data_IF_063637229502
#
_entry.id   IF_063637229502
#
_cell.length_a   1.000
_cell.length_b   1.000
_cell.length_c   1.000
_cell.angle_alpha   90.00
_cell.angle_beta   90.00
_cell.angle_gamma   90.00
#
_symmetry.space_group_name_H-M   'P 1'
#
loop_
_entity.id
_entity.type
_entity.pdbx_description
1 polymer ?
#
# COMPACT_ATOMS: atom_id res chain seq x y z
N UNK A 1 -5.41 12.44 20.28
CA UNK A 1 -6.08 12.21 18.77
C UNK A 1 -6.43 13.04 18.02
N UNK A 2 -5.87 13.16 17.06
CA UNK A 2 -6.29 14.45 16.41
C UNK A 2 -6.87 13.60 15.30
N UNK A 3 -8.56 13.77 15.08
CA UNK A 3 -9.31 13.00 14.42
C UNK A 3 -9.29 13.69 12.61
N UNK A 4 -8.34 14.27 12.60
CA UNK A 4 -7.59 15.11 11.60
C UNK A 4 -6.51 14.40 10.81
N UNK A 5 -6.64 13.79 9.34
CA UNK A 5 -5.57 13.63 8.57
C UNK A 5 -4.50 14.25 8.39
N UNK A 6 -3.07 14.52 8.28
CA UNK A 6 -1.92 15.28 8.41
C UNK A 6 -2.44 15.85 7.24
N UNK A 7 -1.78 17.25 7.29
CA UNK A 7 -1.91 18.63 6.34
C UNK A 7 -1.36 17.96 4.69
N UNK A 8 -2.45 18.47 3.79
CA UNK A 8 -2.24 18.21 2.48
C UNK A 8 -0.96 19.14 1.73
N UNK A 9 0.11 18.22 2.02
CA UNK A 9 1.11 19.42 1.52
C UNK A 9 1.29 19.89 0.19
N UNK A 10 0.19 19.41 -0.76
CA UNK A 10 -0.15 19.75 -2.21
C UNK A 10 0.87 19.66 -3.47
N UNK A 11 1.19 18.66 -2.88
CA UNK A 11 2.06 17.90 -3.79
C UNK A 11 1.23 16.99 -4.96
N UNK A 12 1.83 16.32 -5.96
CA UNK A 12 1.56 16.10 -6.91
C UNK A 12 1.45 14.48 -6.22
N UNK A 13 0.21 13.60 -6.80
CA UNK A 13 0.17 12.38 -6.54
C UNK A 13 0.54 11.65 -8.07
N UNK A 14 0.68 10.22 -7.59
CA UNK A 14 1.40 9.24 -8.74
C UNK A 14 0.42 8.82 -9.89
N UNK A 15 1.00 8.65 -10.88
CA UNK A 15 0.06 8.26 -12.47
C UNK A 15 0.02 6.70 -11.81
N UNK A 16 0.72 5.72 -11.21
CA UNK A 16 0.72 4.50 -11.40
C UNK A 16 -0.10 4.15 -10.15
N UNK A 17 -0.01 4.49 -9.11
CA UNK A 17 -0.93 4.74 -7.76
C UNK A 17 -2.65 4.99 -8.13
N UNK A 18 -2.70 5.71 -9.08
CA UNK A 18 -4.35 6.48 -9.37
C UNK A 18 -4.53 5.65 -10.26
N UNK A 19 -4.03 4.84 -10.95
CA UNK A 19 -4.66 2.96 -11.44
C UNK A 19 -4.91 2.42 -10.66
N UNK A 20 -4.64 2.43 -9.41
CA UNK A 20 -4.94 1.22 -8.02
C UNK A 20 -6.43 1.88 -7.80
N UNK A 21 -6.79 3.04 -7.42
CA UNK A 21 -7.40 4.03 -6.61
C UNK A 21 -8.32 4.50 -7.26
N UNK A 22 -8.84 4.14 -9.01
CA UNK A 22 -9.68 4.79 -9.76
C UNK A 22 -10.98 4.23 -9.14
N UNK A 23 -11.96 5.49 -9.46
CA UNK A 23 -12.21 6.66 -9.75
C UNK A 23 -11.40 7.62 -9.34
N UNK A 24 -10.87 7.61 -7.69
CA UNK A 24 -9.90 9.11 -7.14
C UNK A 24 -8.37 9.30 -7.68
N UNK A 25 -7.90 10.22 -7.29
CA UNK A 25 -6.29 10.43 -7.31
C UNK A 25 -5.86 10.27 -6.00
N UNK A 26 -4.46 9.82 -6.08
CA UNK A 26 -3.22 10.09 -4.76
C UNK A 26 -3.43 11.64 -4.78
N UNK A 27 -2.45 12.40 -3.87
CA UNK A 27 -2.08 13.39 -3.33
C UNK A 27 -0.96 13.02 -2.77
N UNK A 28 0.24 13.77 -2.77
CA UNK A 28 1.37 13.71 -1.89
C UNK A 28 2.30 12.17 -1.93
N UNK A 29 2.13 12.09 -3.19
CA UNK A 29 3.09 10.52 -3.65
C UNK A 29 4.27 10.79 -2.75
N UNK A 30 4.65 9.73 -2.41
CA UNK A 30 6.08 9.39 -1.70
C UNK A 30 6.87 8.30 -2.85
N UNK A 31 7.51 8.48 -4.11
CA UNK A 31 7.94 7.41 -4.92
C UNK A 31 9.64 7.27 -4.38
N UNK A 32 9.62 6.01 -4.44
CA UNK A 32 11.01 5.47 -4.86
C UNK A 32 11.42 4.34 -5.74
N UNK A 33 12.46 4.67 -6.81
CA UNK A 33 12.50 4.48 -7.80
C UNK A 33 13.97 3.75 -8.03
N UNK A 34 14.61 2.10 -7.98
CA UNK A 34 15.81 2.17 -8.17
C UNK A 34 15.88 0.73 -9.37
N UNK A 35 17.05 0.88 -10.09
CA UNK A 35 17.33 -0.26 -10.81
C UNK A 35 18.48 -1.48 -9.85
N UNK A 36 17.84 -2.79 -10.29
CA UNK A 36 18.84 -3.88 -9.80
C UNK A 36 18.94 -4.95 -10.59
N UNK A 37 19.82 -5.82 -10.59
CA UNK A 37 20.45 -7.31 -10.84
C UNK A 37 19.97 -8.10 -10.48
N UNK A 38 19.03 -8.81 -10.20
CA UNK A 38 18.53 -10.04 -9.54
C UNK A 38 19.87 -10.86 -9.35
N UNK A 39 19.86 -11.67 -8.07
CA UNK A 39 21.10 -12.88 -8.02
C UNK A 39 20.29 -13.88 -8.62
N UNK A 40 18.85 -14.34 -7.93
CA UNK A 40 18.17 -15.53 -8.07
C UNK A 40 17.01 -14.85 -8.88
N UNK A 41 16.81 -15.99 -9.54
CA UNK A 41 15.55 -16.02 -10.23
C UNK A 41 13.53 -15.55 -9.30
N UNK A 42 14.32 -15.45 -7.81
CA UNK A 42 13.08 -15.21 -7.32
C UNK A 42 13.60 -13.60 -6.53
N UNK A 43 12.86 -12.88 -6.41
CA UNK A 43 13.13 -11.58 -5.24
C UNK A 43 12.23 -11.64 -4.16
N UNK A 44 12.22 -11.58 -3.33
CA UNK A 44 10.90 -11.31 -2.20
C UNK A 44 10.96 -9.97 -1.14
N UNK A 45 10.27 -9.04 -0.78
CA UNK A 45 10.31 -7.85 -0.10
C UNK A 45 9.15 -8.34 0.89
N UNK A 46 10.04 -7.88 2.10
CA UNK A 46 8.80 -7.37 3.73
C UNK A 46 8.68 -6.09 3.36
N UNK A 47 7.50 -5.51 3.96
CA UNK A 47 7.28 -4.48 3.71
C UNK A 47 5.93 -4.49 5.04
N UNK A 48 5.57 -3.23 5.48
CA UNK A 48 4.71 -2.26 6.41
C UNK A 48 3.92 -1.27 6.00
N UNK A 49 2.64 -1.48 5.52
CA UNK A 49 2.22 -0.34 5.66
C UNK A 49 1.63 0.19 6.75
N UNK A 50 1.46 1.45 7.00
CA UNK A 50 0.68 2.04 8.04
C UNK A 50 -0.05 3.34 7.33
N UNK A 51 -1.03 3.97 8.38
CA UNK A 51 -1.78 5.33 7.93
C UNK A 51 -2.36 5.91 8.89
N UNK A 52 -2.35 7.06 9.09
CA UNK A 52 -3.37 7.80 10.02
C UNK A 52 -4.79 7.85 10.14
N UNK A 53 -5.22 7.59 8.81
CA UNK A 53 -6.41 7.57 8.15
C UNK A 53 -7.25 6.61 9.11
N UNK A 54 -6.45 5.45 10.00
CA UNK A 54 -7.45 4.74 10.76
C UNK A 54 -7.93 5.22 12.32
N UNK A 55 -8.55 4.42 12.22
CA UNK A 55 -10.18 3.56 11.77
C UNK A 55 -10.87 4.93 11.18
N UNK A 56 -10.93 5.93 11.14
CA UNK A 56 -12.15 7.15 11.17
C UNK A 56 -12.42 7.12 9.29
N UNK A 57 -11.40 6.96 8.98
CA UNK A 57 -11.74 7.22 7.32
C UNK A 57 -11.68 5.69 6.49
N UNK A 58 -11.93 5.35 6.88
CA UNK A 58 -11.91 3.12 6.49
C UNK A 58 -13.48 3.28 5.83
N UNK A 59 -13.15 2.73 4.57
CA UNK A 59 -14.46 2.99 3.61
C UNK A 59 -14.94 4.48 2.95
N UNK A 60 -14.01 5.66 3.12
CA UNK A 60 -14.08 6.32 2.56
C UNK A 60 -13.62 6.74 1.52
N UNK A 61 -12.99 8.16 0.90
CA UNK A 61 -12.78 8.94 -0.28
C UNK A 61 -10.84 8.96 0.28
N UNK A 62 -10.87 9.21 1.44
CA UNK A 62 -9.45 9.40 1.65
C UNK A 62 -8.85 8.08 1.59
N UNK A 63 -8.56 7.59 1.21
CA UNK A 63 -7.97 6.14 0.85
C UNK A 63 -6.68 5.78 0.19
N UNK A 64 -5.26 5.98 1.39
CA UNK A 64 -4.00 5.63 1.75
C UNK A 64 -4.21 4.02 0.57
N UNK A 65 -2.58 4.00 0.03
CA UNK A 65 -2.63 3.33 -1.12
C UNK A 65 -1.41 2.79 -0.69
N UNK A 66 -0.80 1.72 -1.13
CA UNK A 66 0.66 1.42 -1.00
C UNK A 66 0.76 0.06 -2.38
N UNK A 67 1.86 0.63 -2.87
CA UNK A 67 2.26 -0.10 -4.27
C UNK A 67 3.70 -0.50 -4.52
N UNK A 68 3.95 -1.67 -4.27
CA UNK A 68 5.41 -1.85 -5.28
C UNK A 68 5.32 -2.54 -6.82
N UNK A 69 5.72 -1.73 -7.80
CA UNK A 69 6.02 -2.25 -8.90
C UNK A 69 7.18 -2.97 -8.91
N UNK A 70 7.03 -4.23 -9.93
CA UNK A 70 8.51 -4.65 -10.39
C UNK A 70 7.95 -4.62 -11.89
N UNK A 71 8.72 -3.92 -12.81
CA UNK A 71 8.59 -3.97 -14.42
C UNK A 71 7.14 -3.75 -14.89
N UNK A 72 6.34 -2.79 -14.00
CA UNK A 72 5.19 -2.13 -13.93
C UNK A 72 4.25 -2.85 -13.56
N UNK A 73 4.16 -4.47 -13.15
CA UNK A 73 3.10 -4.76 -11.76
C UNK A 73 3.58 -5.10 -10.84
N UNK A 74 1.85 -4.31 -10.04
CA UNK A 74 2.25 -4.14 -9.00
C UNK A 74 2.04 -5.78 -8.07
N UNK A 75 3.20 -5.81 -7.27
CA UNK A 75 3.21 -6.66 -6.53
C UNK A 75 2.83 -7.00 -4.73
N UNK A 76 2.76 -5.88 -4.83
CA UNK A 76 1.78 -5.13 -2.79
C UNK A 76 0.11 -6.20 -2.91
N UNK A 77 0.11 -6.84 -3.04
CA UNK A 77 -1.10 -7.22 -3.05
C UNK A 77 -1.47 -8.05 -1.87
N UNK A 78 -3.08 -8.09 -1.24
CA UNK A 78 -2.99 -8.75 -0.14
C UNK A 78 -2.77 -10.07 -0.40
N UNK A 79 -2.12 -10.96 0.67
CA UNK A 79 -1.76 -12.16 0.34
C UNK A 79 -3.12 -13.37 -0.20
N UNK A 80 -2.73 -14.32 -0.90
CA UNK A 80 -3.73 -14.75 -1.61
C UNK A 80 -4.62 -13.99 -2.84
N UNK A 81 -4.87 -13.32 -3.33
CA UNK A 81 -5.58 -12.54 -3.60
C UNK A 81 -4.79 -11.48 -4.70
N UNK A 82 -5.98 -10.60 -5.41
CA UNK A 82 -5.28 -10.09 -6.27
C UNK A 82 -5.49 -8.09 -6.04
N UNK A 83 -5.94 -8.02 -4.99
CA UNK A 83 -5.98 -6.91 -4.44
C UNK A 83 -5.48 -5.79 -3.67
N UNK A 84 -5.07 -4.79 -4.39
CA UNK A 84 -4.32 -3.93 -3.50
C UNK A 84 -3.93 -3.69 -2.25
N UNK A 85 -2.83 -3.27 -1.68
CA UNK A 85 -2.80 -2.84 -0.05
C UNK A 85 -3.61 -1.18 -0.18
N UNK A 86 -4.14 -1.00 0.84
CA UNK A 86 -5.00 0.17 1.00
C UNK A 86 -5.84 0.19 2.15
N UNK A 87 -5.72 1.38 3.05
CA UNK A 87 -7.06 1.11 4.08
C UNK A 87 -8.27 0.59 3.77
N UNK A 88 -9.01 0.88 2.93
CA UNK A 88 -10.50 0.85 2.63
C UNK A 88 -10.17 -1.39 2.22
N UNK A 89 -8.71 -1.44 2.10
CA UNK A 89 -8.69 -3.58 1.35
C UNK A 89 -8.44 -3.62 2.93
N UNK A 90 -7.50 -2.93 3.68
CA UNK A 90 -7.31 -3.92 5.12
C UNK A 90 -8.16 -3.31 6.19
N UNK A 91 -8.44 -3.31 7.21
CA UNK A 91 -9.15 -3.15 7.92
C UNK A 91 -9.59 -4.15 9.24
N UNK A 92 -9.94 -3.34 10.24
CA UNK A 92 -10.68 -4.31 11.64
C UNK A 92 -11.64 -5.54 11.27
N UNK A 93 -12.10 -4.69 9.80
CA UNK A 93 -13.63 -5.63 9.42
C UNK A 93 -13.31 -6.13 7.66
N UNK A 94 -12.22 -5.77 7.05
CA UNK A 94 -11.90 -6.24 5.68
C UNK A 94 -10.66 -6.57 5.82
N UNK A 95 -10.37 -7.94 5.70
CA UNK A 95 -8.72 -8.55 5.10
C UNK A 95 -8.02 -8.21 6.89
N UNK A 96 -9.22 -8.38 7.71
CA UNK A 96 -8.85 -8.14 8.89
C UNK A 96 -7.76 -8.93 9.68
N UNK A 97 -7.75 -9.93 9.24
CA UNK A 97 -6.11 -11.11 9.06
C UNK A 97 -4.71 -10.69 9.36
N UNK A 98 -5.05 -9.30 8.61
CA UNK A 98 -3.38 -9.02 8.10
C UNK A 98 -3.57 -7.16 8.55
N UNK A 99 -4.49 -7.11 9.88
CA UNK A 99 -4.88 -5.62 10.02
C UNK A 99 -4.39 -5.88 12.01
N UNK A 100 -3.30 -4.90 12.00
CA UNK A 100 -3.04 -4.64 13.05
C UNK A 100 -3.35 -3.34 13.96
N UNK A 101 -3.83 -3.33 14.96
CA UNK A 101 -4.26 -2.30 16.06
C UNK A 101 -3.47 -1.52 16.68
N UNK A 102 -2.54 -0.43 16.40
CA UNK A 102 -1.86 -0.30 17.49
C UNK A 102 -2.55 1.25 18.15
N UNK A 103 -2.84 0.75 19.49
CA UNK A 103 -3.10 1.74 20.22
C UNK A 103 -2.55 2.88 20.57
N UNK A 104 -1.23 3.36 19.87
CA UNK A 104 -0.27 4.51 19.81
C UNK A 104 -0.11 4.97 19.17
N UNK A 105 -0.80 5.70 18.22
CA UNK A 105 -1.09 6.49 16.95
C UNK A 105 -0.76 6.07 15.60
N UNK A 106 0.17 4.91 15.48
CA UNK A 106 -0.04 4.31 14.05
C UNK A 106 -0.24 3.20 14.15
N UNK A 107 -1.07 3.10 12.88
CA UNK A 107 -1.87 1.44 12.49
C UNK A 107 -0.90 0.84 11.69
N UNK A 108 -0.83 -0.47 11.59
CA UNK A 108 0.42 -1.06 10.90
C UNK A 108 -0.33 -2.21 10.23
N UNK A 109 -0.62 -2.35 9.26
CA UNK A 109 -1.00 -3.15 8.05
C UNK A 109 0.51 -3.89 7.95
N UNK A 110 0.55 -5.50 8.14
CA UNK A 110 1.70 -6.35 8.03
C UNK A 110 1.47 -7.18 6.79
N UNK A 111 2.06 -6.62 5.97
CA UNK A 111 1.61 -7.60 4.86
C UNK A 111 3.04 -8.68 4.64
N UNK A 112 2.84 -9.53 4.47
CA UNK A 112 3.61 -10.77 4.14
C UNK A 112 4.61 -10.77 2.92
N UNK A 113 5.57 -11.55 3.05
CA UNK A 113 6.60 -11.63 2.20
C UNK A 113 5.72 -11.70 0.74
N UNK A 114 6.23 -11.46 -0.26
CA UNK A 114 6.02 -11.33 -1.84
C UNK A 114 7.24 -11.79 -2.42
N UNK A 115 6.96 -12.88 -3.45
CA UNK A 115 8.00 -13.69 -4.16
C UNK A 115 7.49 -13.73 -5.58
N UNK A 116 8.31 -12.77 -6.29
CA UNK A 116 8.34 -12.47 -7.75
C UNK A 116 9.05 -13.27 -8.51
N UNK A 117 8.80 -14.29 -9.42
CA UNK A 117 9.90 -14.54 -10.14
C UNK A 117 9.94 -14.30 -11.85
N UNK A 118 10.94 -13.71 -11.85
CA UNK A 118 11.65 -13.33 -13.14
C UNK A 118 11.21 -14.19 -14.18
N UNK A 119 9.91 -13.26 -15.13
CA UNK A 119 9.87 -14.47 -16.37
C UNK A 119 11.18 -14.44 -16.69
N UNK A 120 11.83 -15.17 -17.71
CA UNK A 120 12.45 -15.67 -19.10
C UNK A 120 11.54 -15.48 -19.91
N UNK A 121 12.29 -13.76 -20.47
CA UNK A 121 12.04 -13.43 -21.99
C UNK A 121 12.40 -14.64 -23.16
#
# INVERSE_FOLDING_TARGET
NSSSAGANNSQLGDTDLNSIVTPNTTNDAAVLQFNFIPLSSTISFAFVFASEEYPEYVGSQFNDVFAFFVNGENIALIPGTTTPVSINNVSPVTNSAFFISNFREVLICTVSHFDYYAKEN
#
